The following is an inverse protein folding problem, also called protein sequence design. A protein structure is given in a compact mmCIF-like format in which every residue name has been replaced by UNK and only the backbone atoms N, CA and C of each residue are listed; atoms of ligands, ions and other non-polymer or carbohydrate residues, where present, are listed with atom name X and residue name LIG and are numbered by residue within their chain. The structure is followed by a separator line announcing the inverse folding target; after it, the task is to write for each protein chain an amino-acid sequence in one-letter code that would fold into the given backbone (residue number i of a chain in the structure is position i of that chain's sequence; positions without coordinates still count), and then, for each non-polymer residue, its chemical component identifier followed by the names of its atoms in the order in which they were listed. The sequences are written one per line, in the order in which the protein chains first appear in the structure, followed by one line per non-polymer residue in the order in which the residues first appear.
data_IF_985215941756
#
_entry.id   IF_985215941756
#
_cell.length_a   1.000
_cell.length_b   1.000
_cell.length_c   1.000
_cell.angle_alpha   90.00
_cell.angle_beta   90.00
_cell.angle_gamma   90.00
#
_symmetry.space_group_name_H-M   'P 1'
#
loop_
_entity.id
_entity.type
_entity.pdbx_description
1 polymer ?
#
# COMPACT_ATOMS: atom_id res chain seq x y z
N UNK A 1 -11.59 4.76 14.83
CA UNK A 1 -11.86 5.95 15.53
C UNK A 1 -12.57 6.06 17.11
N UNK A 2 -13.89 5.13 17.07
CA UNK A 2 -14.37 5.81 18.13
C UNK A 2 -13.09 5.09 19.53
N UNK A 3 -12.83 3.80 19.34
CA UNK A 3 -12.51 3.04 20.50
C UNK A 3 -11.26 3.73 21.46
N UNK A 4 -10.49 4.47 19.82
CA UNK A 4 -9.00 5.39 20.56
C UNK A 4 -9.10 6.81 20.46
N UNK A 5 -10.53 7.37 20.99
CA UNK A 5 -10.27 8.77 20.34
C UNK A 5 -9.61 9.38 19.94
N UNK A 6 -9.24 8.67 18.58
CA UNK A 6 -8.86 9.45 17.77
C UNK A 6 -9.32 10.22 17.13
N UNK A 7 -9.16 11.88 16.73
CA UNK A 7 -9.76 13.06 16.26
C UNK A 7 -8.53 12.88 14.95
N UNK A 8 -9.87 12.72 13.67
CA UNK A 8 -9.10 12.33 12.09
C UNK A 8 -8.89 13.73 12.12
N UNK A 9 -10.18 15.03 12.66
CA UNK A 9 -9.89 16.05 11.81
C UNK A 9 -8.13 16.78 12.91
N UNK A 10 -8.18 16.51 13.57
CA UNK A 10 -7.00 17.13 14.52
C UNK A 10 -5.35 16.33 14.03
N UNK A 11 -5.54 15.35 13.70
CA UNK A 11 -4.43 14.16 13.52
C UNK A 11 -4.03 15.28 11.97
N UNK A 12 -4.99 15.23 10.93
CA UNK A 12 -4.93 15.78 10.10
C UNK A 12 -4.08 17.46 10.25
N UNK A 13 -4.59 18.04 10.49
CA UNK A 13 -4.19 19.46 11.20
C UNK A 13 -2.71 19.45 11.52
N UNK A 14 -2.30 18.05 12.09
CA UNK A 14 -0.90 18.47 12.64
C UNK A 14 -0.25 17.81 11.24
N UNK A 15 -0.75 16.65 10.53
CA UNK A 15 0.06 16.35 9.55
C UNK A 15 0.14 17.28 8.61
N UNK A 16 -0.75 17.90 8.58
CA UNK A 16 -0.55 19.33 7.51
C UNK A 16 0.15 20.85 7.59
N UNK A 17 0.74 20.59 9.23
CA UNK A 17 1.23 21.55 9.89
C UNK A 17 2.82 20.68 9.78
N UNK A 18 2.88 19.29 10.02
CA UNK A 18 4.46 18.89 9.77
C UNK A 18 4.67 18.59 8.74
N UNK A 19 3.93 18.97 7.75
CA UNK A 19 4.56 18.48 5.54
C UNK A 19 4.44 20.13 5.54
N UNK A 20 4.02 21.02 5.76
CA UNK A 20 4.08 22.50 5.57
C UNK A 20 5.89 22.83 6.38
N UNK A 21 5.86 22.62 7.16
CA UNK A 21 7.19 22.87 8.02
C UNK A 21 8.27 21.89 7.19
N UNK A 22 7.90 20.72 6.85
CA UNK A 22 8.98 20.11 5.89
C UNK A 22 8.89 20.80 4.30
N UNK A 23 8.35 21.40 4.14
CA UNK A 23 8.11 21.78 2.63
C UNK A 23 8.66 23.08 2.27
N UNK A 24 8.62 23.86 4.09
CA UNK A 24 9.61 25.07 3.61
C UNK A 24 10.87 25.02 4.39
N UNK A 25 11.77 23.71 4.99
CA UNK A 25 12.86 23.85 5.29
C UNK A 25 12.97 22.96 3.84
N UNK A 26 12.81 22.44 2.90
CA UNK A 26 13.34 21.83 1.81
C UNK A 26 13.43 22.84 1.03
N UNK A 27 15.00 22.62 0.28
CA UNK A 27 14.75 23.46 -1.09
C UNK A 27 14.40 23.68 -2.21
N UNK A 28 13.46 22.40 -2.26
CA UNK A 28 12.61 21.92 -3.50
C UNK A 28 11.65 22.55 -3.94
N UNK A 29 11.13 24.02 -3.88
CA UNK A 29 10.19 25.22 -3.80
C UNK A 29 10.05 24.97 -5.65
N UNK A 30 9.08 23.92 -6.18
CA UNK A 30 9.14 23.69 -7.34
C UNK A 30 7.18 23.42 -7.14
N UNK A 31 6.73 24.45 -7.50
CA UNK A 31 5.09 24.53 -7.79
C UNK A 31 4.94 23.35 -8.78
N UNK A 32 4.53 21.99 -8.72
CA UNK A 32 4.46 20.68 -9.05
C UNK A 32 3.67 21.51 -10.55
N UNK A 33 4.01 21.41 -11.45
CA UNK A 33 3.02 21.12 -12.62
C UNK A 33 2.83 19.87 -12.82
N UNK A 34 1.62 19.71 -12.16
CA UNK A 34 0.35 18.86 -12.16
C UNK A 34 -0.18 18.50 -13.94
N UNK A 35 0.13 17.39 -14.29
CA UNK A 35 -0.43 16.96 -15.46
C UNK A 35 -2.47 16.44 -15.44
N UNK A 36 -3.10 16.80 -16.16
CA UNK A 36 -4.56 15.87 -16.48
C UNK A 36 -4.64 14.46 -16.20
N UNK A 37 -3.85 13.75 -17.00
CA UNK A 37 -3.76 12.92 -17.11
C UNK A 37 -3.15 12.61 -18.41
N UNK A 38 -1.71 11.75 -18.05
CA UNK A 38 -1.00 11.58 -18.94
C UNK A 38 -1.18 9.65 -19.57
N UNK A 39 -1.72 9.21 -20.25
CA UNK A 39 -1.86 8.03 -20.52
C UNK A 39 -0.70 7.31 -20.86
N UNK A 40 0.18 7.99 -21.50
CA UNK A 40 1.34 7.62 -21.83
C UNK A 40 2.49 7.33 -20.74
N UNK A 41 2.32 8.29 -19.83
CA UNK A 41 3.33 8.49 -18.93
C UNK A 41 2.92 7.02 -17.99
N UNK A 42 1.37 6.58 -17.80
CA UNK A 42 1.05 6.08 -16.95
C UNK A 42 1.24 4.57 -17.46
N UNK A 43 1.15 4.33 -18.34
CA UNK A 43 1.79 3.09 -19.60
C UNK A 43 2.77 2.97 -19.00
N UNK A 44 4.24 3.56 -19.70
CA UNK A 44 5.13 3.52 -19.38
C UNK A 44 5.34 3.00 -17.96
N UNK A 45 5.00 3.52 -16.73
CA UNK A 45 5.20 3.08 -15.48
C UNK A 45 4.56 1.65 -15.19
N UNK A 46 3.31 1.29 -16.18
CA UNK A 46 2.96 0.20 -15.46
C UNK A 46 3.82 -0.94 -15.97
N UNK A 47 4.14 -0.69 -17.87
CA UNK A 47 5.27 -1.38 -18.13
C UNK A 47 6.55 -1.79 -17.42
N UNK A 48 7.29 -0.75 -17.41
CA UNK A 48 8.99 -0.83 -16.53
C UNK A 48 8.10 -1.37 -15.22
N UNK A 49 7.38 -0.84 -14.03
CA UNK A 49 7.10 -1.67 -12.49
C UNK A 49 6.79 -3.35 -13.54
N UNK A 50 6.18 -3.86 -14.35
CA UNK A 50 5.67 -4.89 -14.24
C UNK A 50 6.98 -6.20 -14.92
N UNK A 51 7.89 -4.82 -15.75
CA UNK A 51 9.28 -5.82 -16.40
C UNK A 51 10.03 -5.58 -14.95
N UNK A 52 9.98 -4.86 -14.20
CA UNK A 52 11.34 -5.02 -12.85
C UNK A 52 10.74 -6.29 -11.90
N UNK A 53 8.75 -6.40 -11.96
CA UNK A 53 8.74 -6.79 -11.34
C UNK A 53 8.72 -7.84 -11.47
N UNK A 54 9.12 -8.76 -12.84
CA UNK A 54 9.79 -10.17 -13.28
C UNK A 54 11.21 -10.50 -12.59
N UNK A 55 11.73 -9.54 -12.48
CA UNK A 55 13.23 -9.85 -11.77
C UNK A 55 13.27 -10.29 -10.72
N UNK A 56 13.83 -11.98 -11.01
CA UNK A 56 14.13 -12.85 -9.77
C UNK A 56 15.50 -12.49 -9.43
N UNK A 57 15.55 -12.51 -8.82
CA UNK A 57 17.26 -12.65 -7.77
C UNK A 57 16.85 -13.90 -7.08
N UNK A 58 18.27 -14.39 -7.36
CA UNK A 58 18.95 -15.96 -7.42
C UNK A 58 19.31 -15.69 -5.38
N UNK A 59 19.04 -16.02 -4.42
CA UNK A 59 19.30 -15.52 -3.24
C UNK A 59 19.77 -16.98 -2.31
N UNK A 60 20.51 -18.56 -3.55
CA UNK A 60 21.49 -19.25 -2.99
C UNK A 60 19.76 -20.43 -2.53
N UNK A 61 21.04 -19.99 -0.99
CA UNK A 61 19.80 -21.07 -0.19
C UNK A 61 18.47 -20.80 0.07
N UNK A 62 18.17 -19.60 -0.51
CA UNK A 62 16.46 -19.06 -0.29
C UNK A 62 16.05 -19.22 -1.81
N UNK A 63 16.50 -19.52 -2.48
CA UNK A 63 16.15 -20.02 -4.36
C UNK A 63 15.77 -18.55 -4.43
N UNK A 64 14.85 -18.32 -5.48
CA UNK A 64 14.35 -17.32 -6.52
C UNK A 64 13.74 -16.25 -5.69
N UNK A 65 13.94 -15.47 -5.39
CA UNK A 65 13.35 -14.15 -4.66
C UNK A 65 13.19 -12.97 -5.97
N UNK A 66 11.44 -12.65 -5.85
CA UNK A 66 11.24 -11.44 -6.77
C UNK A 66 10.15 -10.66 -5.81
N UNK A 67 10.15 -9.32 -6.35
CA UNK A 67 9.36 -8.20 -6.03
C UNK A 67 7.94 -9.08 -6.44
N UNK A 68 7.86 -10.09 -7.03
CA UNK A 68 6.07 -9.92 -7.80
C UNK A 68 5.88 -8.24 -8.50
N UNK A 69 4.92 -8.65 -9.43
CA UNK A 69 4.32 -7.78 -10.58
C UNK A 69 3.62 -6.65 -9.47
N UNK A 70 3.61 -6.72 -8.82
CA UNK A 70 2.46 -5.93 -7.52
C UNK A 70 3.77 -4.38 -6.89
N UNK A 71 4.56 -5.90 -6.56
CA UNK A 71 5.79 -5.08 -5.77
C UNK A 71 6.68 -4.06 -6.51
N UNK A 72 6.77 -4.79 -8.12
CA UNK A 72 8.02 -3.53 -8.88
C UNK A 72 6.89 -2.43 -9.55
N UNK A 73 5.61 -2.66 -10.01
CA UNK A 73 4.26 -1.55 -9.94
C UNK A 73 4.42 -0.68 -9.32
N UNK A 74 4.38 -1.04 -8.17
CA UNK A 74 4.51 0.08 -6.81
C UNK A 74 6.12 0.85 -6.78
N UNK A 75 7.29 -0.02 -6.36
CA UNK A 75 8.20 0.84 -6.60
C UNK A 75 9.01 1.20 -7.82
N UNK A 76 8.49 0.63 -9.04
CA UNK A 76 8.91 1.57 -10.31
C UNK A 76 7.80 2.83 -10.28
N UNK A 77 6.55 3.20 -9.90
CA UNK A 77 5.56 4.29 -9.56
C UNK A 77 6.11 5.26 -8.91
N UNK A 78 6.59 4.63 -7.66
CA UNK A 78 6.94 5.41 -6.52
C UNK A 78 8.61 6.44 -7.11
N UNK A 79 9.26 5.25 -7.63
CA UNK A 79 10.48 6.25 -8.29
C UNK A 79 10.06 7.10 -9.04
N UNK A 80 9.09 7.04 -10.24
CA UNK A 80 9.27 7.56 -11.09
C UNK A 80 8.01 8.62 -10.63
N UNK A 81 6.95 8.71 -9.71
CA UNK A 81 6.94 9.54 -9.34
C UNK A 81 8.00 10.52 -8.56
N UNK A 82 8.40 10.23 -7.95
CA UNK A 82 9.35 11.08 -6.98
C UNK A 82 10.17 12.21 -8.00
N UNK A 83 10.80 11.45 -9.45
CA UNK A 83 11.35 12.05 -10.54
C UNK A 83 10.43 13.07 -10.95
N UNK A 84 9.11 12.73 -11.34
CA UNK A 84 8.68 13.73 -11.39
C UNK A 84 7.99 13.89 -12.79
N UNK A 85 9.45 14.59 -13.54
CA UNK A 85 9.24 14.59 -15.45
C UNK A 85 10.47 14.27 -16.04
N UNK A 86 10.21 13.55 -16.33
CA UNK A 86 11.43 12.89 -17.47
C UNK A 86 10.99 12.65 -19.49
N UNK A 87 11.51 14.07 -19.42
CA UNK A 87 11.52 14.68 -20.75
C UNK A 87 10.18 14.84 -21.53
N UNK A 88 8.98 15.11 -22.17
CA UNK A 88 8.06 15.38 -22.41
C UNK A 88 7.07 14.43 -21.82
N UNK A 89 6.98 13.21 -20.64
CA UNK A 89 6.38 12.56 -19.74
C UNK A 89 6.23 13.20 -19.00
N UNK A 90 4.92 13.07 -17.96
CA UNK A 90 4.81 13.74 -16.44
C UNK A 90 4.03 12.57 -15.59
N UNK A 91 5.24 12.01 -14.37
CA UNK A 91 4.02 11.38 -13.80
C UNK A 91 3.72 11.45 -12.44
N UNK A 92 3.48 13.17 -12.94
CA UNK A 92 2.83 13.74 -11.43
C UNK A 92 1.41 14.03 -11.76
N UNK A 93 0.03 13.45 -11.41
CA UNK A 93 -1.36 13.51 -11.53
C UNK A 93 -1.66 14.55 -10.42
N UNK A 94 -2.73 15.05 -11.40
CA UNK A 94 -3.62 15.55 -10.87
C UNK A 94 -4.35 14.95 -9.69
N UNK A 95 -4.70 15.13 -8.40
CA UNK A 95 -5.15 14.27 -7.00
C UNK A 95 -6.42 14.10 -7.31
N UNK A 96 -7.27 14.55 -7.79
CA UNK A 96 -8.48 14.56 -8.01
C UNK A 96 -8.71 13.66 -9.25
N UNK A 97 -8.25 13.90 -10.43
CA UNK A 97 -8.01 12.93 -11.21
C UNK A 97 -7.22 11.31 -10.95
N UNK A 98 -6.35 11.44 -10.05
CA UNK A 98 -6.00 9.84 -9.08
C UNK A 98 -6.66 9.70 -8.41
N UNK A 99 -7.66 10.13 -7.77
CA UNK A 99 -8.57 10.15 -6.36
C UNK A 99 -9.92 8.91 -7.24
N UNK A 100 -10.11 9.51 -8.80
CA UNK A 100 -11.46 8.99 -9.57
C UNK A 100 -11.18 8.08 -10.34
N UNK A 101 -9.59 7.77 -10.65
CA UNK A 101 -9.46 6.82 -11.47
C UNK A 101 -8.84 5.52 -10.61
N UNK A 102 -8.46 5.72 -9.10
CA UNK A 102 -7.87 4.70 -8.23
C UNK A 102 -9.52 4.43 -7.66
N UNK A 103 -10.81 5.02 -7.45
CA UNK A 103 -11.70 4.61 -7.08
C UNK A 103 -12.56 3.72 -8.32
N UNK A 104 -12.28 4.16 -9.75
CA UNK A 104 -12.93 2.93 -10.46
C UNK A 104 -12.28 1.87 -10.70
N UNK A 105 -10.55 1.77 -10.57
CA UNK A 105 -9.37 0.61 -10.30
C UNK A 105 -10.03 -0.44 -9.09
N UNK A 106 -10.27 0.57 -8.16
CA UNK A 106 -10.62 -0.34 -6.88
C UNK A 106 -11.97 -1.23 -6.91
N UNK A 107 -13.13 -0.19 -7.33
CA UNK A 107 -14.31 -1.00 -7.69
C UNK A 107 -14.30 -2.01 -8.41
N UNK A 108 -13.48 -1.85 -9.22
CA UNK A 108 -13.91 -2.69 -11.10
C UNK A 108 -13.01 -4.26 -9.59
N UNK A 109 -11.49 -4.19 -9.03
CA UNK A 109 -10.77 -5.14 -8.75
C UNK A 109 -11.74 -5.95 -7.54
N UNK A 110 -12.37 -4.86 -6.98
CA UNK A 110 -13.53 -6.09 -5.77
C UNK A 110 -14.48 -6.56 -6.31
N UNK A 111 -15.17 -6.00 -7.84
CA UNK A 111 -15.85 -6.99 -7.99
C UNK A 111 -15.34 -8.08 -8.85
N UNK A 112 -14.03 -7.78 -9.44
CA UNK A 112 -13.74 -9.04 -10.53
C UNK A 112 -13.54 -9.97 -8.85
N UNK A 113 -12.86 -9.96 -7.90
CA UNK A 113 -12.58 -10.86 -6.72
C UNK A 113 -13.61 -11.36 -6.10
N UNK A 114 -14.89 -11.05 -5.98
CA UNK A 114 -16.21 -11.03 -5.40
C UNK A 114 -16.86 -11.89 -6.51
N UNK A 115 -16.68 -11.93 -7.83
CA UNK A 115 -16.95 -12.53 -8.63
C UNK A 115 -16.38 -13.67 -8.71
N UNK A 116 -14.76 -14.12 -8.89
CA UNK A 116 -14.29 -15.39 -8.64
C UNK A 116 -14.37 -16.09 -7.70
N UNK A 117 -14.42 -15.26 -6.29
CA UNK A 117 -13.67 -16.03 -5.00
C UNK A 117 -15.31 -15.76 -4.29
N UNK A 118 -16.50 -14.99 -4.78
CA UNK A 118 -17.48 -15.29 -3.78
C UNK A 118 -18.03 -16.69 -3.61
N UNK A 119 -18.00 -17.74 -4.16
CA UNK A 119 -18.42 -19.09 -4.11
C UNK A 119 -17.43 -19.60 -3.17
N UNK A 120 -16.98 -19.27 -3.54
CA UNK A 120 -15.23 -20.46 -2.62
C UNK A 120 -15.13 -19.81 -1.24
N UNK A 121 -15.81 -18.49 -0.93
CA UNK A 121 -15.72 -17.85 0.63
C UNK A 121 -16.64 -18.97 0.82
N UNK A 122 -18.15 -19.33 0.75
CA UNK A 122 -18.93 -19.94 1.11
C UNK A 122 -18.79 -21.67 1.55
N UNK A 123 -17.68 -21.91 0.87
CA UNK A 123 -16.90 -23.22 1.15
C UNK A 123 -16.00 -23.78 1.59
N UNK A 124 -15.05 -22.30 2.28
CA UNK A 124 -13.86 -21.85 2.98
C UNK A 124 -14.69 -21.67 4.33
N UNK A 125 -15.84 -21.44 4.32
CA UNK A 125 -16.48 -21.06 5.83
C UNK A 125 -17.42 -22.65 6.11
N UNK A 126 -17.27 -23.25 5.24
CA UNK A 126 -17.93 -25.34 6.09
C UNK A 126 -16.84 -26.05 6.01
N UNK A 127 -17.37 -26.62 6.99
CA UNK A 127 -16.41 -28.03 7.50
C UNK A 127 -15.10 -27.27 8.32
N UNK A 128 -14.23 -27.68 8.26
CA UNK A 128 -12.63 -27.36 9.34
C UNK A 128 -12.50 -25.88 8.68
N UNK A 129 -13.19 -25.64 7.51
CA UNK A 129 -12.63 -24.08 6.78
C UNK A 129 -12.92 -22.80 8.13
N UNK A 130 -14.05 -23.17 8.87
CA UNK A 130 -14.03 -22.18 9.72
C UNK A 130 -13.01 -21.73 11.02
N UNK A 131 -12.49 -22.83 11.23
CA UNK A 131 -11.09 -22.73 12.34
C UNK A 131 -9.96 -22.23 11.17
N UNK A 132 -9.72 -22.13 10.23
CA UNK A 132 -8.83 -21.32 9.05
C UNK A 132 -9.30 -19.93 9.60
N UNK A 133 -10.53 -19.44 8.66
CA UNK A 133 -11.33 -18.52 9.03
C UNK A 133 -10.89 -17.60 10.13
N UNK A 134 -11.06 -18.22 11.42
CA UNK A 134 -11.14 -17.64 12.76
C UNK A 134 -9.16 -17.21 13.07
N UNK A 135 -8.99 -18.48 13.17
CA UNK A 135 -7.55 -18.14 13.39
C UNK A 135 -6.73 -16.73 12.48
N UNK A 136 -7.27 -16.99 10.78
CA UNK A 136 -6.53 -16.41 10.33
C UNK A 136 -6.89 -14.68 10.58
N UNK A 137 -8.19 -14.54 11.12
CA UNK A 137 -8.92 -13.30 11.43
C UNK A 137 -8.08 -12.91 13.09
N UNK A 138 -8.35 -13.89 13.76
CA UNK A 138 -7.44 -13.62 15.47
C UNK A 138 -6.07 -13.25 15.01
N UNK A 139 -5.08 -13.92 14.37
CA UNK A 139 -3.85 -13.40 14.63
C UNK A 139 -3.62 -12.35 12.93
N UNK A 140 -4.85 -11.94 12.46
CA UNK A 140 -4.74 -10.86 11.73
C UNK A 140 -5.19 -9.65 12.46
N UNK A 141 -6.09 -9.87 13.17
CA UNK A 141 -6.55 -9.20 14.12
C UNK A 141 -5.04 -7.96 15.59
N UNK A 142 -4.29 -9.44 15.89
CA UNK A 142 -3.29 -9.13 16.62
C UNK A 142 -2.22 -8.31 15.83
N UNK A 143 -1.91 -8.49 14.55
CA UNK A 143 -0.65 -8.20 13.87
C UNK A 143 -1.68 -6.78 13.20
N UNK A 144 -2.22 -6.45 13.45
CA UNK A 144 -2.77 -4.89 13.43
C UNK A 144 -2.02 -4.19 14.82
N UNK A 145 -2.87 -4.29 15.49
CA UNK A 145 -2.94 -3.90 16.67
C UNK A 145 -1.42 -3.48 17.45
N UNK A 146 -0.87 -5.16 17.42
CA UNK A 146 0.96 -4.95 17.13
C UNK A 146 1.21 -3.82 16.49
N UNK A 147 1.25 -3.76 15.31
CA UNK A 147 1.67 -2.62 14.25
C UNK A 147 1.16 -1.22 14.29
N UNK A 148 -0.46 -1.28 15.05
CA UNK A 148 -0.90 0.47 15.30
C UNK A 148 0.09 0.93 16.83
N UNK A 149 -0.06 -0.30 17.89
CA UNK A 149 1.09 -0.14 19.34
C UNK A 149 2.41 0.74 18.90
N UNK A 150 3.44 -0.58 18.44
CA UNK A 150 4.12 -0.01 17.69
C UNK A 150 4.63 1.35 16.94
N UNK A 151 3.68 1.20 15.77
CA UNK A 151 3.89 2.40 14.88
C UNK A 151 3.70 3.66 15.75
N UNK A 152 2.38 3.56 16.49
CA UNK A 152 2.34 4.93 17.13
C UNK A 152 3.12 5.50 18.42
N UNK A 153 3.33 4.29 19.23
CA UNK A 153 4.05 4.48 20.53
C UNK A 153 5.46 4.63 20.60
N UNK A 154 6.12 3.44 19.56
CA UNK A 154 7.60 3.55 19.43
C UNK A 154 8.06 4.34 18.17
N UNK A 155 7.46 4.84 17.06
CA UNK A 155 7.62 5.04 16.14
C UNK A 155 7.19 6.58 16.40
N UNK A 156 5.80 7.12 16.81
CA UNK A 156 5.38 7.92 16.96
C UNK A 156 5.35 8.77 15.84
N UNK A 157 4.55 7.95 14.38
CA UNK A 157 4.14 8.18 13.97
C UNK A 157 2.87 8.87 13.31
N UNK A 158 2.28 9.66 12.45
CA UNK A 158 0.79 10.29 12.32
C UNK A 158 0.00 9.21 12.00
N UNK A 159 -1.19 8.73 12.77
CA UNK A 159 -2.39 8.23 12.35
C UNK A 159 -2.72 7.90 10.73
N UNK A 160 -2.60 9.47 9.89
CA UNK A 160 -2.73 9.51 8.67
C UNK A 160 -1.58 8.23 7.67
N UNK A 161 -0.68 8.66 8.13
CA UNK A 161 0.65 7.57 7.41
C UNK A 161 0.75 6.07 7.51
N UNK A 162 0.41 6.30 9.71
CA UNK A 162 0.55 4.96 10.28
C UNK A 162 -1.12 4.03 9.37
N UNK A 163 -1.92 4.10 9.19
CA UNK A 163 -3.06 3.54 8.51
C UNK A 163 -2.96 3.02 7.72
N UNK A 164 -2.03 3.69 6.40
CA UNK A 164 -1.24 3.81 5.29
C UNK A 164 -0.40 2.46 4.82
N UNK A 165 0.27 2.50 6.38
CA UNK A 165 1.40 1.63 6.61
C UNK A 165 1.01 0.53 7.36
N UNK A 166 0.20 0.21 7.97
CA UNK A 166 -0.37 -0.70 8.47
C UNK A 166 -1.06 -1.35 7.08
N UNK A 167 -2.13 -0.83 6.24
CA UNK A 167 -2.69 -1.76 5.07
C UNK A 167 -1.71 -2.14 4.17
N UNK A 168 -0.34 -1.46 4.05
CA UNK A 168 0.70 -1.54 3.09
C UNK A 168 1.43 -3.10 3.50
N UNK A 169 1.27 -3.01 5.11
CA UNK A 169 2.31 -4.16 5.60
C UNK A 169 1.08 -5.58 5.50
N UNK A 170 0.11 -5.02 5.43
CA UNK A 170 -0.90 -6.01 5.61
C UNK A 170 -1.29 -6.57 4.01
N UNK A 171 -0.47 -6.24 3.26
CA UNK A 171 -1.00 -5.95 1.50
C UNK A 171 -2.66 -5.72 1.44
N UNK A 172 -2.91 -5.01 1.96
CA UNK A 172 -4.81 -5.20 1.88
C UNK A 172 -4.89 -3.74 0.95
N UNK A 173 -5.13 -3.77 -0.01
CA UNK A 173 -5.72 -2.75 -1.13
C UNK A 173 -7.04 -2.04 -0.99
N UNK A 174 -7.86 -2.91 -0.31
CA UNK A 174 -9.31 -2.64 0.21
C UNK A 174 -8.94 -1.62 1.06
N UNK A 175 -8.20 -2.17 2.21
CA UNK A 175 -7.86 -1.62 3.31
C UNK A 175 -7.32 -0.06 3.46
N UNK A 176 -6.90 -0.23 2.30
CA UNK A 176 -6.09 1.30 1.84
C UNK A 176 -7.56 2.22 1.18
N UNK A 177 -8.02 1.59 0.48
CA UNK A 177 -9.45 2.43 0.15
C UNK A 177 -10.13 2.88 1.28
N UNK A 178 -10.15 1.86 2.09
CA UNK A 178 -11.33 2.36 3.28
C UNK A 178 -10.55 3.69 4.06
N UNK A 179 -9.03 3.27 4.12
CA UNK A 179 -8.37 4.68 5.35
C UNK A 179 -8.62 5.69 4.35
N UNK A 180 -8.07 5.84 2.75
CA UNK A 180 -8.23 6.91 2.49
C UNK A 180 -9.88 7.60 2.16
N UNK A 181 -10.90 6.65 1.95
CA UNK A 181 -12.46 7.70 2.62
C UNK A 181 -12.60 7.80 3.30
N UNK A 182 -11.95 7.25 5.12
CA UNK A 182 -12.24 7.86 6.36
C UNK A 182 -11.54 9.02 6.77
N UNK A 183 -10.13 9.08 6.09
CA UNK A 183 -9.56 10.60 6.05
C UNK A 183 -9.65 11.37 5.22
N UNK A 184 -10.49 11.26 3.60
CA UNK A 184 -10.85 12.35 3.32
C UNK A 184 -9.42 13.39 2.33
N UNK A 185 -8.29 12.20 2.51
CA UNK A 185 -6.88 12.72 1.32
C UNK A 185 -6.93 11.11 1.32
N UNK A 186 -5.61 11.74 0.10
CA UNK A 186 -5.04 10.40 -0.56
C UNK A 186 -3.31 10.37 0.62
N UNK A 187 -3.16 10.73 1.38
CA UNK A 187 -1.92 10.88 1.96
C UNK A 187 -1.42 9.44 2.60
N UNK A 188 -2.53 8.68 3.08
CA UNK A 188 -2.51 7.31 3.39
C UNK A 188 -1.75 6.38 2.64
N UNK A 189 -1.84 6.57 0.87
CA UNK A 189 -1.46 6.00 0.24
C UNK A 189 0.31 6.28 -0.28
N UNK A 190 0.79 7.11 0.25
CA UNK A 190 2.25 7.66 0.68
C UNK A 190 3.00 6.47 1.66
N UNK A 191 2.30 5.99 2.37
CA UNK A 191 2.89 5.07 3.68
C UNK A 191 2.37 3.68 3.26
N UNK A 192 1.31 3.36 2.85
CA UNK A 192 1.15 2.33 2.22
C UNK A 192 2.26 2.02 0.61
N UNK A 193 2.76 2.95 0.05
CA UNK A 193 3.73 2.52 -1.03
C UNK A 193 5.07 2.15 -0.78
N UNK A 194 5.28 3.39 0.68
CA UNK A 194 6.71 2.75 1.40
C UNK A 194 6.71 1.39 1.97
N UNK A 195 5.60 1.05 2.86
CA UNK A 195 6.19 -0.07 3.46
C UNK A 195 5.73 -1.69 2.58
N UNK A 196 4.52 -1.45 1.29
CA UNK A 196 4.03 -2.79 0.49
C UNK A 196 5.78 -3.33 0.53
N UNK A 197 6.70 -2.78 -0.65
CA UNK A 197 7.97 -3.21 -1.15
C UNK A 197 8.30 -4.45 0.00
N UNK A 198 8.63 -4.06 1.28
CA UNK A 198 9.40 -4.56 2.29
C UNK A 198 8.54 -5.68 2.62
N UNK A 199 7.02 -5.30 3.39
CA UNK A 199 5.99 -6.26 3.56
C UNK A 199 6.27 -7.52 2.07
N UNK A 200 6.11 -7.76 1.20
CA UNK A 200 6.60 -8.25 -0.01
C UNK A 200 7.59 -9.17 0.49
N UNK A 201 8.70 -8.30 0.70
CA UNK A 201 9.90 -9.15 0.77
C UNK A 201 10.05 -9.98 2.09
N UNK A 202 9.89 -9.69 3.04
CA UNK A 202 9.65 -9.70 4.53
C UNK A 202 8.44 -11.30 4.53
N UNK A 203 7.34 -11.05 3.59
CA UNK A 203 6.54 -12.15 3.36
C UNK A 203 7.17 -13.43 2.30
N UNK A 204 7.75 -13.47 1.78
CA UNK A 204 8.84 -13.85 0.87
C UNK A 204 9.88 -14.78 1.98
N UNK A 205 10.59 -14.00 2.65
CA UNK A 205 11.71 -14.38 3.01
C UNK A 205 10.81 -15.60 4.36
N UNK A 206 9.89 -14.87 5.10
CA UNK A 206 9.12 -15.67 6.16
C UNK A 206 8.56 -17.27 5.39
N UNK A 207 8.31 -16.94 4.47
CA UNK A 207 7.09 -18.26 3.49
C UNK A 207 8.29 -19.11 3.20
N UNK A 208 9.87 -18.56 3.36
CA UNK A 208 10.62 -19.65 2.97
C UNK A 208 11.61 -20.78 4.06
N UNK A 209 11.56 -19.48 5.17
CA UNK A 209 12.05 -20.16 5.90
C UNK A 209 11.36 -21.04 7.13
N UNK A 210 9.80 -20.33 6.90
CA UNK A 210 8.81 -21.57 7.34
C UNK A 210 8.56 -22.86 6.75
N UNK A 211 8.90 -22.90 4.96
CA UNK A 211 8.53 -24.16 4.33
C UNK A 211 9.86 -25.10 4.70
N UNK A 212 11.06 -24.45 5.06
CA UNK A 212 12.63 -25.13 5.28
C UNK A 212 12.52 -25.29 6.96
N UNK A 213 11.58 -25.24 7.56
CA UNK A 213 12.01 -25.31 9.14
C UNK A 213 11.01 -27.08 8.95
N UNK A 214 11.93 -28.12 9.33
CA UNK A 214 11.38 -28.96 9.62
C UNK A 214 10.08 -29.65 10.60
N UNK A 215 8.91 -29.14 10.58
CA UNK A 215 7.36 -29.07 11.16
C UNK A 215 6.80 -30.43 10.78
#
# INVERSE_FOLDING_TARGET
PVIFKIDVKKEREIFSREINEIRMSTPLNRKENTVRFDLTAFTVACFLGYTFGRLKFNLGPLGYVGFGSTGGVLLSSLILGHIGKIGMLNFRMDDKILGVIREISLAFFLAIIGLRYGFYAFTALSGTGIYLVITSLVVGLIAVIIGYLVGRYIFKLNWIMLVGAICGGMTSTPGLGAAIEAVGSDEPAAGYAAIYPFALLGMVIFSIILHNLPI
#
